data_IF_566447309665
#
_entry.id   IF_566447309665
#
_cell.length_a   1.000
_cell.length_b   1.000
_cell.length_c   1.000
_cell.angle_alpha   90.00
_cell.angle_beta   90.00
_cell.angle_gamma   90.00
#
_symmetry.space_group_name_H-M   'P 1'
#
loop_
_entity.id
_entity.type
_entity.pdbx_description
1 polymer ?
#
# COMPACT_ATOMS: atom_id res chain seq x y z
N UNK A 1 6.22 9.04 19.27
CA UNK A 1 6.13 9.74 18.16
C UNK A 1 4.60 9.59 17.43
N UNK A 2 4.03 10.16 16.47
CA UNK A 2 2.41 10.11 16.33
C UNK A 2 2.56 8.87 15.50
N UNK A 3 1.34 8.05 15.33
CA UNK A 3 1.67 6.90 14.37
C UNK A 3 1.30 7.70 12.76
N UNK A 4 1.54 6.33 11.75
CA UNK A 4 1.47 7.10 10.15
C UNK A 4 0.15 7.55 10.10
N UNK A 5 -0.20 8.66 9.70
CA UNK A 5 -1.15 9.03 8.96
C UNK A 5 -2.03 8.15 7.79
N UNK A 6 -2.93 8.29 7.24
CA UNK A 6 -3.31 7.70 6.08
C UNK A 6 -2.91 8.60 4.68
N UNK A 7 -2.44 9.88 4.77
CA UNK A 7 -1.73 10.78 3.97
C UNK A 7 -0.51 10.71 3.92
N UNK A 8 0.39 10.26 4.69
CA UNK A 8 1.86 10.15 4.51
C UNK A 8 1.74 8.92 3.52
N UNK A 9 0.71 7.68 3.82
CA UNK A 9 1.30 6.03 3.19
C UNK A 9 0.76 6.99 1.97
N UNK A 10 -0.67 7.16 1.54
CA UNK A 10 -1.19 7.79 0.21
C UNK A 10 -0.05 8.37 -0.60
N UNK A 11 0.39 9.30 -0.12
CA UNK A 11 1.91 10.22 -0.75
C UNK A 11 2.93 8.61 -1.04
N UNK A 12 3.35 7.54 -0.27
CA UNK A 12 4.21 6.62 -0.41
C UNK A 12 3.45 5.73 -2.15
N UNK A 13 2.06 5.51 -1.91
CA UNK A 13 1.57 4.62 -2.88
C UNK A 13 1.96 5.62 -4.41
N UNK A 14 1.39 7.19 -4.03
CA UNK A 14 1.56 8.04 -5.76
C UNK A 14 2.66 7.67 -5.94
N UNK A 15 3.67 7.86 -5.25
CA UNK A 15 4.95 7.98 -5.91
C UNK A 15 5.46 7.21 -6.41
N UNK A 16 4.77 5.82 -5.78
CA UNK A 16 5.16 4.56 -6.46
C UNK A 16 4.15 4.57 -7.78
N UNK A 17 3.29 4.56 -8.18
CA UNK A 17 2.02 5.10 -8.93
C UNK A 17 2.84 5.64 -9.94
N UNK A 18 3.73 6.56 -9.56
CA UNK A 18 4.29 7.52 -10.46
C UNK A 18 5.34 7.21 -11.16
N UNK A 19 5.87 5.95 -10.67
CA UNK A 19 7.31 5.38 -10.71
C UNK A 19 8.88 6.01 -10.37
N UNK A 20 8.22 6.99 -9.05
CA UNK A 20 9.06 7.82 -8.48
C UNK A 20 10.01 7.02 -7.70
N UNK A 21 8.87 6.07 -6.99
CA UNK A 21 10.24 5.33 -6.43
C UNK A 21 9.68 3.39 -6.41
N UNK A 22 10.82 2.77 -6.31
CA UNK A 22 10.54 1.65 -6.82
C UNK A 22 10.00 1.05 -5.67
N UNK A 23 8.54 -0.05 -6.18
CA UNK A 23 7.72 -0.60 -5.29
C UNK A 23 8.08 -2.67 -5.61
N UNK A 24 9.09 -2.76 -4.57
CA UNK A 24 9.16 -4.22 -4.69
C UNK A 24 8.39 -5.27 -3.62
N UNK A 25 7.67 -6.13 -4.18
CA UNK A 25 6.70 -7.13 -3.75
C UNK A 25 7.96 -7.87 -2.66
N UNK A 26 7.56 -7.94 -1.52
CA UNK A 26 8.48 -9.06 -0.33
C UNK A 26 8.07 -10.32 -0.86
N UNK A 27 9.23 -11.01 -0.36
CA UNK A 27 9.09 -12.89 -0.59
C UNK A 27 8.60 -13.24 0.92
N UNK A 28 7.77 -12.43 1.64
CA UNK A 28 6.93 -12.82 2.38
C UNK A 28 5.49 -12.41 2.75
N UNK A 29 4.76 -13.41 2.24
CA UNK A 29 3.15 -12.94 1.76
C UNK A 29 2.80 -14.06 3.01
N UNK A 30 2.23 -13.30 3.74
CA UNK A 30 1.72 -14.25 5.59
C UNK A 30 0.30 -15.00 5.09
N UNK A 31 -0.23 -14.33 4.38
CA UNK A 31 -2.09 -14.50 4.22
C UNK A 31 -2.38 -14.70 2.68
N UNK A 32 -2.88 -15.39 2.32
CA UNK A 32 -3.89 -15.63 1.35
C UNK A 32 -4.82 -13.93 1.09
N UNK A 33 -4.76 -13.47 -0.29
CA UNK A 33 -5.50 -12.05 0.05
C UNK A 33 -4.55 -11.31 0.81
N UNK A 34 -3.44 -10.85 0.66
CA UNK A 34 -2.52 -10.16 1.13
C UNK A 34 -1.62 -10.00 0.57
N UNK A 35 -0.99 -8.56 0.12
CA UNK A 35 0.79 -8.46 -0.41
C UNK A 35 1.77 -7.81 0.75
N UNK A 36 2.70 -8.05 0.61
CA UNK A 36 3.67 -7.45 1.12
C UNK A 36 4.57 -6.66 0.37
N UNK A 37 4.85 -5.16 0.58
CA UNK A 37 5.63 -4.53 -0.60
C UNK A 37 6.45 -3.88 0.52
N UNK A 38 7.82 -3.55 -0.61
CA UNK A 38 8.81 -2.10 0.03
C UNK A 38 8.32 -0.83 -1.05
N UNK A 39 8.48 0.19 -0.35
CA UNK A 39 8.67 0.88 -0.90
C UNK A 39 9.67 2.04 -0.61
N UNK A 40 11.25 1.76 -1.11
CA UNK A 40 12.43 2.53 -0.50
C UNK A 40 12.27 2.73 1.43
N UNK A 41 11.98 1.75 1.66
CA UNK A 41 12.05 1.03 3.14
C UNK A 41 10.80 1.41 3.67
N UNK A 42 9.82 2.08 3.13
CA UNK A 42 8.46 1.52 3.89
C UNK A 42 7.82 0.50 3.45
N UNK A 43 7.41 -0.20 4.66
CA UNK A 43 7.32 -1.69 4.61
C UNK A 43 5.69 -1.65 4.62
N UNK A 44 4.57 -1.74 3.68
CA UNK A 44 3.09 -2.01 3.34
C UNK A 44 2.84 -3.55 3.67
N UNK A 45 1.85 -3.43 4.45
CA UNK A 45 0.91 -4.97 4.23
C UNK A 45 -0.70 -4.47 3.08
N UNK A 46 -0.76 -4.69 2.30
CA UNK A 46 -2.14 -4.59 1.12
C UNK A 46 -2.97 -5.72 0.99
N UNK A 47 -4.20 -5.65 1.16
CA UNK A 47 -5.28 -5.83 1.35
C UNK A 47 -5.59 -6.36 -0.48
N UNK A 48 -5.98 -7.86 -0.81
CA UNK A 48 -6.10 -7.42 -2.42
C UNK A 48 -7.10 -8.78 -2.66
N UNK A 49 -7.95 -8.71 -3.76
CA UNK A 49 -8.76 -9.96 -3.98
C UNK A 49 -8.96 -9.73 -5.28
N UNK A 50 -8.08 -11.20 -6.27
CA UNK A 50 -7.21 -11.09 -7.61
C UNK A 50 -6.68 -10.51 -7.88
N UNK A 51 -6.78 -9.91 -9.07
CA UNK A 51 -6.23 -8.59 -9.45
C UNK A 51 -6.38 -6.86 -8.61
N UNK A 52 -7.14 -7.22 -7.65
CA UNK A 52 -7.97 -5.48 -6.90
C UNK A 52 -7.23 -5.20 -5.70
N UNK A 53 -6.65 -4.44 -5.38
CA UNK A 53 -6.47 -3.35 -4.50
C UNK A 53 -7.36 -2.87 -3.87
N UNK A 54 -7.64 -3.43 -2.33
CA UNK A 54 -8.81 -3.07 -1.99
C UNK A 54 -8.25 -1.97 -0.70
N UNK A 55 -7.45 -2.57 0.35
CA UNK A 55 -7.37 -1.63 1.70
C UNK A 55 -5.73 -1.83 1.85
N UNK A 56 -5.30 -0.33 2.57
CA UNK A 56 -3.98 -0.96 3.40
C UNK A 56 -4.01 -1.42 4.49
N UNK A 57 -3.62 -2.62 5.07
CA UNK A 57 -3.92 -3.22 6.47
C UNK A 57 -2.89 -2.71 7.45
N UNK A 58 -1.54 -2.96 6.96
CA UNK A 58 -0.31 -1.59 7.91
C UNK A 58 0.51 -1.41 7.01
N UNK A 59 1.38 -0.35 7.61
CA UNK A 59 2.61 0.61 6.68
C UNK A 59 3.48 0.62 8.01
N UNK A 60 4.51 0.70 7.90
CA UNK A 60 5.78 0.95 8.26
C UNK A 60 6.99 2.00 8.20
N UNK A 61 7.39 3.30 8.08
CA UNK A 61 7.76 4.10 7.52
C UNK A 61 9.61 3.55 7.88
N UNK A 62 10.46 3.87 7.68
CA UNK A 62 11.78 3.90 7.65
C UNK A 62 12.33 4.36 8.93
N UNK A 63 11.59 5.17 9.65
CA UNK A 63 11.82 5.86 10.80
C UNK A 63 11.14 4.88 12.11
N UNK A 64 10.37 3.48 12.03
CA UNK A 64 10.13 2.88 12.59
C UNK A 64 8.67 3.05 13.38
N UNK A 65 7.82 4.38 12.30
CA UNK A 65 6.69 4.53 12.81
C UNK A 65 5.72 3.78 11.77
N UNK A 66 4.61 3.46 12.31
CA UNK A 66 3.54 2.66 12.34
C UNK A 66 2.04 3.14 12.07
N UNK A 67 1.29 2.65 10.62
CA UNK A 67 0.07 3.07 10.73
C UNK A 67 -0.76 1.67 10.37
N UNK A 68 -1.80 1.83 10.95
CA UNK A 68 -2.76 0.46 10.51
C UNK A 68 -4.00 0.65 10.12
N UNK A 69 -4.68 0.29 9.55
CA UNK A 69 -5.96 -0.01 8.99
C UNK A 69 -7.33 0.76 10.53
N UNK A 70 -7.10 -0.35 11.23
CA UNK A 70 -8.09 0.14 12.18
C UNK A 70 -8.00 1.77 12.77
N UNK A 71 -6.99 1.81 12.53
CA UNK A 71 -7.04 3.77 13.34
C UNK A 71 -6.80 4.21 12.30
N UNK A 72 -6.86 4.20 11.24
CA UNK A 72 -6.85 5.00 9.94
C UNK A 72 -8.14 5.17 9.40
N UNK A 73 -9.42 4.00 9.58
CA UNK A 73 -10.63 4.05 9.70
C UNK A 73 -11.59 4.81 10.99
N UNK A 74 -11.08 4.62 11.83
CA UNK A 74 -11.31 5.26 13.58
C UNK A 74 -10.85 6.69 13.13
N UNK A 75 -10.32 6.87 12.52
CA UNK A 75 -9.95 8.65 12.33
C UNK A 75 -9.60 9.34 11.21
N UNK A 76 -10.19 8.62 10.22
CA UNK A 76 -9.55 9.13 8.54
C UNK A 76 -10.27 8.00 7.84
N UNK A 77 -10.07 8.41 6.33
CA UNK A 77 -9.84 7.43 4.65
C UNK A 77 -8.65 6.03 4.99
N UNK A 78 -8.91 5.43 4.55
CA UNK A 78 -8.19 4.38 4.41
C UNK A 78 -7.00 4.82 3.07
N UNK A 79 -5.85 4.39 3.23
CA UNK A 79 -4.92 5.27 2.32
C UNK A 79 -4.96 4.80 0.58
N UNK A 80 -5.43 3.37 0.45
CA UNK A 80 -5.65 3.06 -1.08
C UNK A 80 -6.62 4.15 -1.44
N UNK A 81 -8.02 4.45 -0.78
CA UNK A 81 -9.45 5.16 -0.58
C UNK A 81 -9.50 6.51 -0.85
N UNK A 82 -7.57 7.15 -0.95
CA UNK A 82 -7.16 8.50 -1.40
C UNK A 82 -6.91 8.40 -2.72
N UNK A 83 -6.39 6.79 -3.05
CA UNK A 83 -5.60 6.94 -4.83
C UNK A 83 -7.04 7.15 -5.94
N UNK A 84 -6.50 7.89 -6.91
CA UNK A 84 -7.40 8.22 -7.92
C UNK A 84 -7.20 6.64 -8.74
N UNK A 85 -8.42 6.50 -9.56
CA UNK A 85 -8.21 5.38 -10.47
C UNK A 85 -7.29 4.97 -11.00
N UNK A 86 -6.61 5.95 -11.48
CA UNK A 86 -5.45 6.16 -12.47
C UNK A 86 -3.99 5.28 -11.12
N UNK A 87 -4.19 5.65 -10.53
CA UNK A 87 -2.98 5.91 -9.27
C UNK A 87 -2.95 4.14 -8.73
N UNK A 88 -4.28 3.21 -8.62
CA UNK A 88 -4.50 2.64 -8.20
C UNK A 88 -4.13 1.44 -9.36
N UNK A 89 -5.06 1.78 -10.35
CA UNK A 89 -4.56 0.88 -11.47
C UNK A 89 -2.95 0.82 -11.66
N UNK A 90 -2.41 1.30 -11.85
CA UNK A 90 -0.69 1.58 -11.28
C UNK A 90 -0.06 0.59 -10.43
N UNK A 91 -0.50 0.99 -9.20
CA UNK A 91 -0.16 -0.02 -8.10
C UNK A 91 -0.54 -1.01 -8.20
N UNK A 92 -1.87 -1.59 -8.71
CA UNK A 92 -2.12 -3.00 -9.23
C UNK A 92 -1.49 -3.56 -10.24
N UNK A 93 -0.55 -3.02 -11.15
CA UNK A 93 0.11 -3.21 -12.43
C UNK A 93 1.76 -3.52 -11.71
N UNK A 94 1.79 -2.58 -10.67
CA UNK A 94 3.02 -2.77 -10.39
C UNK A 94 3.07 -4.68 -9.51
N UNK A 95 2.16 -4.31 -8.63
CA UNK A 95 1.75 -5.61 -7.98
C UNK A 95 1.31 -6.72 -8.67
N UNK A 96 1.90 -6.70 -10.19
CA UNK A 96 1.32 -7.86 -10.80
C UNK A 96 0.23 -8.50 -11.09
N UNK A 97 -0.93 -7.76 -9.98
CA UNK A 97 -2.55 -8.36 -9.66
C UNK A 97 -3.19 -8.69 -11.32
N UNK A 98 -2.46 -7.91 -12.17
CA UNK A 98 -3.45 -7.66 -13.09
C UNK A 98 -2.81 -9.29 -14.06
N UNK A 99 -4.05 -10.28 -14.31
CA UNK A 99 -4.05 -11.55 -15.10
C UNK A 99 -3.22 -11.30 -16.31
N UNK A 100 -1.87 -11.70 -16.45
CA UNK A 100 -1.27 -11.66 -17.47
C UNK A 100 -1.90 -12.39 -18.79
N UNK A 101 -2.72 -12.51 -19.91
CA UNK A 101 -3.78 -13.13 -20.66
C UNK A 101 -3.19 -14.40 -20.71
#
# INVERSE_FOLDING_TARGET
MPPLTAREVYQQLRDAALELRPLSRLARQPEPGHVHVDIEGWRLSLGVDGARLLHCQRCQAPDGREGELDRWQRYGTDPVSLLSTWELAQIERLLCLQRQP
#
